data_IF_504416784508
#
_entry.id   IF_504416784508
#
_cell.length_a   1.000
_cell.length_b   1.000
_cell.length_c   1.000
_cell.angle_alpha   90.00
_cell.angle_beta   90.00
_cell.angle_gamma   90.00
#
_symmetry.space_group_name_H-M   'P 1'
#
loop_
_entity.id
_entity.type
_entity.pdbx_description
1 polymer ?
#
# COMPACT_ATOMS: atom_id res chain seq x y z
N UNK A 1 -15.30 -26.20 23.13
CA UNK A 1 -14.19 -25.88 22.15
C UNK A 1 -13.71 -24.27 22.53
N UNK A 2 -14.25 -23.52 22.12
CA UNK A 2 -13.59 -22.07 22.48
C UNK A 2 -12.99 -21.44 23.68
N UNK A 3 -13.49 -22.26 24.80
CA UNK A 3 -12.93 -21.96 26.34
C UNK A 3 -11.33 -22.76 25.86
N UNK A 4 -10.94 -23.78 25.38
CA UNK A 4 -10.08 -24.86 25.53
C UNK A 4 -9.08 -23.41 24.21
N UNK A 5 -9.51 -23.31 22.81
CA UNK A 5 -9.15 -22.39 22.31
C UNK A 5 -8.19 -21.11 23.08
N UNK A 6 -9.23 -20.51 24.17
CA UNK A 6 -8.97 -19.11 24.81
C UNK A 6 -8.11 -19.34 26.06
N UNK A 7 -7.59 -20.85 26.01
CA UNK A 7 -6.36 -21.30 27.22
C UNK A 7 -6.79 -22.12 28.75
N UNK A 8 -8.14 -22.59 28.23
CA UNK A 8 -8.66 -24.04 29.01
C UNK A 8 -9.19 -23.41 30.37
N UNK A 9 -9.29 -22.20 30.53
CA UNK A 9 -9.96 -21.37 31.86
C UNK A 9 -11.45 -20.76 31.39
N UNK A 10 -12.15 -20.98 32.34
CA UNK A 10 -13.41 -19.49 32.30
C UNK A 10 -13.29 -18.33 32.41
N UNK A 11 -13.79 -17.60 31.45
CA UNK A 11 -13.76 -15.97 32.11
C UNK A 11 -13.96 -15.83 33.32
N UNK A 12 -14.66 -16.23 34.43
CA UNK A 12 -15.05 -15.81 35.43
C UNK A 12 -14.15 -16.54 36.43
N UNK A 13 -13.88 -17.76 36.24
CA UNK A 13 -12.49 -18.26 36.69
C UNK A 13 -10.99 -17.06 36.59
N UNK A 14 -10.88 -16.75 35.47
CA UNK A 14 -9.87 -16.17 35.31
C UNK A 14 -9.94 -14.56 36.06
N UNK A 15 -11.37 -13.91 35.68
CA UNK A 15 -11.19 -13.00 36.47
C UNK A 15 -11.00 -13.25 38.29
N UNK A 16 -11.67 -14.31 38.43
CA UNK A 16 -11.09 -14.86 40.33
C UNK A 16 -9.66 -14.83 40.32
N UNK A 17 -9.47 -15.62 39.71
CA UNK A 17 -7.65 -16.02 39.47
C UNK A 17 -6.68 -14.61 39.44
N UNK A 18 -7.19 -14.19 38.71
CA UNK A 18 -6.57 -12.61 38.79
C UNK A 18 -6.34 -11.84 40.10
N UNK A 19 -7.60 -11.73 40.19
CA UNK A 19 -7.32 -10.99 41.68
C UNK A 19 -7.27 -11.49 43.31
N UNK A 20 -7.28 -12.85 43.13
CA UNK A 20 -7.07 -13.64 44.26
C UNK A 20 -6.74 -14.80 44.22
N UNK A 21 -5.30 -15.19 43.53
CA UNK A 21 -4.63 -16.31 42.79
C UNK A 21 -4.62 -17.50 44.06
N UNK A 22 -5.31 -18.95 43.52
CA UNK A 22 -5.35 -19.76 44.74
C UNK A 22 -3.38 -20.01 44.38
N UNK A 23 -2.46 -20.12 43.33
CA UNK A 23 -0.86 -20.07 43.26
C UNK A 23 -0.90 -19.53 41.96
N UNK A 24 0.75 -19.36 41.98
CA UNK A 24 1.14 -18.75 40.78
C UNK A 24 0.63 -19.12 39.56
N UNK A 25 0.57 -20.36 39.38
CA UNK A 25 0.57 -20.96 38.06
C UNK A 25 -1.09 -20.73 37.41
N UNK A 26 -2.16 -20.82 38.48
CA UNK A 26 -3.15 -20.27 37.85
C UNK A 26 -3.30 -18.58 37.53
N UNK A 27 -2.75 -17.84 38.47
CA UNK A 27 -2.63 -16.54 38.22
C UNK A 27 -1.96 -16.41 36.72
N UNK A 28 -1.11 -17.35 36.64
CA UNK A 28 0.07 -17.08 35.11
C UNK A 28 -1.24 -17.47 33.96
N UNK A 29 -1.99 -18.79 34.20
CA UNK A 29 -3.00 -19.60 33.58
C UNK A 29 -3.70 -18.46 33.02
N UNK A 30 -4.49 -17.82 33.93
CA UNK A 30 -5.85 -16.68 34.11
C UNK A 30 -5.03 -15.41 33.08
N UNK A 31 -4.18 -14.67 33.45
CA UNK A 31 -3.29 -13.67 32.76
C UNK A 31 -2.92 -13.89 31.34
N UNK A 32 -2.50 -14.95 30.69
CA UNK A 32 -3.00 -15.57 30.01
C UNK A 32 -3.78 -15.60 28.89
N UNK A 33 -5.03 -16.17 29.40
CA UNK A 33 -6.48 -16.10 29.27
C UNK A 33 -6.95 -15.06 28.89
N UNK A 34 -6.96 -14.32 29.68
CA UNK A 34 -7.38 -12.61 29.65
C UNK A 34 -6.63 -12.13 28.66
N UNK A 35 -5.36 -11.90 28.44
CA UNK A 35 -4.49 -11.29 27.02
C UNK A 35 -4.74 -12.08 25.86
N UNK A 36 -5.08 -12.80 26.04
CA UNK A 36 -5.51 -14.09 24.70
C UNK A 36 -6.99 -13.13 24.15
N UNK A 37 -7.96 -13.63 25.31
CA UNK A 37 -9.11 -12.73 24.86
C UNK A 37 -9.26 -11.31 24.54
N UNK A 38 -8.53 -10.39 24.87
CA UNK A 38 -8.21 -9.55 24.29
C UNK A 38 -7.78 -9.43 22.63
N UNK A 39 -6.71 -10.04 22.49
CA UNK A 39 -6.27 -10.11 21.74
C UNK A 39 -7.32 -10.48 20.41
N UNK A 40 -7.55 -11.42 20.71
CA UNK A 40 -8.65 -12.36 19.87
C UNK A 40 -9.96 -11.61 19.03
N UNK A 41 -10.57 -10.69 20.12
CA UNK A 41 -11.48 -9.38 20.20
C UNK A 41 -11.01 -8.48 19.17
N UNK A 42 -10.06 -7.85 19.35
CA UNK A 42 -9.09 -6.94 18.62
C UNK A 42 -9.35 -7.66 17.22
N UNK A 43 -8.38 -8.93 17.13
CA UNK A 43 -8.11 -9.57 15.60
C UNK A 43 -9.60 -9.52 15.06
N UNK A 44 -10.59 -9.99 15.59
CA UNK A 44 -12.03 -10.83 15.28
C UNK A 44 -13.25 -9.61 14.38
N UNK A 45 -12.25 -8.00 15.32
CA UNK A 45 -12.88 -6.61 15.03
C UNK A 45 -12.02 -6.47 13.34
N UNK A 46 -10.80 -6.42 13.52
CA UNK A 46 -9.85 -6.01 12.38
C UNK A 46 -10.41 -6.84 11.12
N UNK A 47 -10.34 -8.32 11.43
CA UNK A 47 -11.11 -9.66 9.97
C UNK A 47 -12.62 -8.88 9.89
N UNK A 48 -13.76 -8.12 10.87
CA UNK A 48 -14.94 -8.08 10.38
C UNK A 48 -14.87 -6.75 9.89
N UNK A 49 -14.04 -6.01 9.99
CA UNK A 49 -13.61 -4.66 9.29
C UNK A 49 -12.78 -4.56 8.00
N UNK A 50 -12.26 -6.22 7.71
CA UNK A 50 -11.39 -5.81 6.23
C UNK A 50 -12.41 -6.49 5.51
N UNK A 51 -13.37 -7.39 5.81
CA UNK A 51 -14.43 -8.26 5.22
C UNK A 51 -15.26 -7.26 4.84
N UNK A 52 -16.09 -6.20 5.94
CA UNK A 52 -16.79 -5.11 5.71
C UNK A 52 -16.12 -4.29 4.46
N UNK A 53 -14.91 -3.92 4.27
CA UNK A 53 -14.32 -3.05 3.10
C UNK A 53 -14.25 -3.72 1.75
N UNK A 54 -13.62 -5.18 1.94
CA UNK A 54 -13.43 -5.86 0.88
C UNK A 54 -15.15 -6.24 -0.36
N UNK A 55 -16.30 -6.32 0.93
CA UNK A 55 -17.73 -6.30 0.03
C UNK A 55 -18.13 -4.96 -0.04
N UNK A 56 -17.84 -3.98 0.24
CA UNK A 56 -17.91 -2.56 -0.42
C UNK A 56 -17.50 -1.72 -1.22
N UNK A 57 -15.96 -2.09 -1.39
CA UNK A 57 -15.24 -1.51 -2.46
C UNK A 57 -14.87 -2.44 -3.61
N UNK A 58 -15.36 -2.21 -4.59
CA UNK A 58 -15.10 -3.15 -5.80
C UNK A 58 -13.63 -2.66 -6.24
N UNK A 59 -13.11 -2.94 -6.81
CA UNK A 59 -11.66 -2.99 -7.81
C UNK A 59 -11.62 -2.68 -9.12
N UNK A 60 -11.07 -2.15 -9.36
CA UNK A 60 -10.68 -2.82 -10.58
C UNK A 60 -10.10 -3.64 -11.01
N UNK A 61 -9.93 -4.47 -11.83
CA UNK A 61 -9.17 -5.50 -12.23
C UNK A 61 -8.30 -5.58 -13.39
N UNK A 62 -7.20 -5.89 -13.09
CA UNK A 62 -5.85 -5.60 -13.50
C UNK A 62 -5.61 -6.73 -14.47
N UNK A 63 -6.11 -7.43 -15.24
CA UNK A 63 -6.03 -8.72 -15.73
C UNK A 63 -4.71 -9.01 -16.87
N UNK A 64 -3.99 -7.49 -17.39
CA UNK A 64 -3.52 -7.89 -18.35
C UNK A 64 -2.25 -7.33 -17.68
N UNK A 65 -1.04 -8.18 -18.46
CA UNK A 65 0.53 -7.84 -18.00
C UNK A 65 1.32 -7.61 -19.49
N UNK A 66 1.04 -6.09 -19.70
CA UNK A 66 1.19 -5.70 -21.02
C UNK A 66 2.45 -5.27 -21.51
N UNK A 67 2.80 -4.55 -22.45
CA UNK A 67 4.06 -4.12 -23.04
C UNK A 67 5.29 -3.15 -22.12
N UNK A 68 4.69 -2.31 -21.55
CA UNK A 68 5.31 -1.55 -20.67
C UNK A 68 6.22 -2.16 -19.43
N UNK A 69 5.88 -3.11 -19.02
CA UNK A 69 5.95 -3.69 -17.71
C UNK A 69 6.98 -4.67 -18.62
N UNK A 70 6.94 -4.96 -19.68
CA UNK A 70 7.42 -6.33 -20.10
C UNK A 70 8.85 -5.64 -20.93
N UNK A 71 8.91 -4.62 -21.38
CA UNK A 71 9.45 -3.50 -22.22
C UNK A 71 10.79 -3.61 -20.62
N UNK A 72 10.31 -2.61 -19.51
CA UNK A 72 10.81 -2.50 -18.57
C UNK A 72 11.91 -3.37 -17.96
N UNK A 73 11.23 -4.52 -17.71
CA UNK A 73 11.49 -5.88 -17.38
C UNK A 73 13.36 -6.40 -18.16
N UNK A 74 12.91 -6.79 -19.52
CA UNK A 74 13.96 -6.95 -19.98
C UNK A 74 14.72 -5.96 -20.52
N UNK A 75 14.46 -4.67 -20.65
CA UNK A 75 15.47 -3.79 -21.28
C UNK A 75 15.77 -2.44 -20.76
N UNK A 76 15.39 -2.55 -19.61
CA UNK A 76 15.57 -1.22 -19.44
C UNK A 76 15.97 -1.65 -17.44
N UNK A 77 15.08 -2.38 -17.01
CA UNK A 77 15.84 -3.06 -15.58
C UNK A 77 17.24 -2.73 -14.86
N UNK A 78 17.85 -1.87 -13.87
CA UNK A 78 18.84 -1.21 -13.88
C UNK A 78 19.88 -2.44 -13.51
N UNK A 79 18.97 -3.41 -12.66
CA UNK A 79 19.58 -5.11 -11.83
C UNK A 79 18.51 -5.73 -11.82
N UNK A 80 19.24 -6.89 -11.66
CA UNK A 80 18.30 -8.10 -11.46
C UNK A 80 17.61 -8.16 -10.22
N UNK A 81 15.99 -8.29 -10.38
CA UNK A 81 15.42 -8.64 -9.37
C UNK A 81 15.84 -9.71 -8.28
N UNK A 82 15.91 -9.54 -6.89
CA UNK A 82 16.04 -10.47 -5.86
C UNK A 82 14.85 -11.47 -5.91
N UNK A 83 14.67 -12.45 -5.43
CA UNK A 83 13.89 -13.66 -5.07
C UNK A 83 12.08 -13.08 -4.12
N UNK A 84 13.11 -11.98 -3.52
CA UNK A 84 11.77 -11.73 -2.95
C UNK A 84 10.76 -10.26 -3.31
N UNK A 85 11.72 -9.74 -4.40
CA UNK A 85 11.17 -8.23 -4.71
C UNK A 85 9.79 -9.17 -6.01
N UNK A 86 10.72 -9.90 -6.83
CA UNK A 86 9.77 -11.10 -7.71
C UNK A 86 8.38 -11.73 -7.10
N UNK A 87 8.49 -12.20 -6.12
CA UNK A 87 7.64 -12.78 -5.26
C UNK A 87 6.55 -11.49 -4.69
N UNK A 88 7.25 -10.28 -3.84
CA UNK A 88 5.83 -9.05 -3.77
C UNK A 88 5.58 -9.03 -5.50
N UNK A 89 6.08 -8.68 -5.70
CA UNK A 89 5.33 -7.98 -7.62
C UNK A 89 4.18 -9.33 -7.74
N UNK A 90 4.42 -10.75 -7.55
CA UNK A 90 3.16 -11.52 -8.03
C UNK A 90 2.29 -11.30 -6.92
N UNK A 91 2.75 -10.93 -5.99
CA UNK A 91 1.43 -11.01 -4.61
C UNK A 91 0.63 -9.73 -5.55
N UNK A 92 1.47 -8.51 -5.41
CA UNK A 92 0.74 -7.08 -6.06
C UNK A 92 -0.31 -7.44 -6.80
N UNK A 93 -0.30 -8.21 -8.14
CA UNK A 93 -0.36 -8.99 -9.37
C UNK A 93 -1.67 -9.53 -9.16
N UNK A 94 -1.49 -10.72 -8.56
CA UNK A 94 -2.55 -11.37 -7.80
C UNK A 94 -3.90 -10.63 -7.12
N UNK A 95 -3.21 -9.52 -6.55
CA UNK A 95 -3.80 -8.82 -5.58
C UNK A 95 -4.75 -7.54 -6.33
N UNK A 96 -4.23 -7.23 -7.47
CA UNK A 96 -5.14 -6.10 -8.49
C UNK A 96 -5.77 -6.80 -10.10
N UNK A 97 -5.66 -8.38 -9.82
CA UNK A 97 -6.45 -9.11 -10.57
C UNK A 97 -7.66 -9.78 -9.95
N UNK A 98 -8.00 -9.47 -9.00
CA UNK A 98 -8.48 -10.47 -8.12
C UNK A 98 -10.26 -9.58 -7.74
N UNK A 99 -10.62 -8.53 -8.36
CA UNK A 99 -11.54 -7.14 -8.98
C UNK A 99 -11.99 -6.78 -6.95
N UNK A 100 -11.65 -7.06 -6.18
CA UNK A 100 -11.66 -6.01 -4.64
C UNK A 100 -10.21 -4.99 -4.56
N UNK A 101 -10.53 -4.09 -4.02
CA UNK A 101 -9.80 -2.81 -3.51
C UNK A 101 -8.05 -3.50 -3.25
N UNK A 102 -7.27 -3.52 -3.35
CA UNK A 102 -6.12 -4.15 -2.90
C UNK A 102 -6.04 -3.26 -2.10
N UNK A 103 -5.49 -3.29 -0.64
CA UNK A 103 -4.77 -2.78 -0.16
C UNK A 103 -3.58 -3.57 0.81
N UNK A 104 -1.81 -2.84 0.54
CA UNK A 104 -1.00 -3.73 0.90
C UNK A 104 0.02 -3.46 1.64
N UNK A 105 0.66 -3.59 2.91
CA UNK A 105 1.66 -2.78 2.99
C UNK A 105 2.90 -3.46 2.45
N UNK A 106 3.84 -2.95 1.62
CA UNK A 106 5.23 -3.54 1.42
C UNK A 106 6.40 -2.89 2.22
N UNK A 107 6.92 -4.42 3.47
CA UNK A 107 7.88 -3.77 4.12
C UNK A 107 9.02 -4.30 3.55
N UNK A 108 10.63 -3.60 3.94
CA UNK A 108 11.83 -4.41 3.87
C UNK A 108 12.60 -3.16 4.08
N UNK A 109 13.82 -3.14 4.34
CA UNK A 109 14.88 -2.59 5.05
C UNK A 109 15.68 -1.69 3.91
N UNK A 110 15.84 -0.50 4.42
CA UNK A 110 16.19 0.95 3.76
C UNK A 110 17.05 0.28 2.28
N UNK A 111 17.14 0.47 1.12
CA UNK A 111 17.73 0.07 -0.15
C UNK A 111 17.41 -1.50 -0.52
N UNK A 112 16.71 -2.49 -0.02
CA UNK A 112 15.44 -3.15 -0.41
C UNK A 112 14.92 -3.15 -1.81
N UNK A 113 15.09 -2.04 -2.22
CA UNK A 113 14.46 -1.66 -3.39
C UNK A 113 12.68 -1.51 -3.62
N UNK A 114 12.52 -0.81 -2.34
CA UNK A 114 10.91 -0.99 -2.61
C UNK A 114 9.82 -0.31 -3.83
N UNK A 115 11.15 0.59 -4.24
CA UNK A 115 11.05 1.77 -5.18
C UNK A 115 10.70 0.96 -6.38
N UNK A 116 11.34 -0.16 -6.68
CA UNK A 116 11.32 -1.00 -7.70
C UNK A 116 10.02 -1.44 -7.57
N UNK A 117 9.66 -2.15 -6.80
CA UNK A 117 8.71 -3.08 -6.56
C UNK A 117 7.22 -1.78 -7.15
N UNK A 118 7.33 -0.92 -6.58
CA UNK A 118 6.49 0.25 -6.71
C UNK A 118 6.33 0.46 -8.00
N UNK A 119 7.29 0.58 -8.74
CA UNK A 119 7.05 1.04 -10.23
C UNK A 119 6.54 -0.20 -10.95
N UNK A 120 7.38 -1.12 -10.82
CA UNK A 120 6.30 -2.57 -11.64
C UNK A 120 4.97 -2.73 -11.34
N UNK A 121 4.51 -2.19 -9.77
CA UNK A 121 3.36 -2.23 -10.11
C UNK A 121 2.65 -1.06 -10.38
N UNK A 122 2.80 0.39 -10.58
CA UNK A 122 2.82 1.42 -11.37
C UNK A 122 2.48 0.77 -13.07
N UNK A 123 3.06 -0.02 -13.79
CA UNK A 123 3.75 -0.30 -14.94
C UNK A 123 2.20 -1.39 -15.04
N UNK A 124 1.78 -2.67 -13.85
CA UNK A 124 0.53 -3.27 -14.14
C UNK A 124 -0.27 -2.09 -14.53
N UNK A 125 -0.23 -1.12 -13.61
CA UNK A 125 -1.84 0.03 -13.82
C UNK A 125 -2.08 0.45 -15.24
N UNK A 126 -0.53 0.96 -15.65
CA UNK A 126 -0.77 1.63 -16.85
C UNK A 126 -1.04 0.63 -18.26
N UNK A 127 -0.67 -0.75 -17.71
CA UNK A 127 -0.70 -1.64 -19.03
C UNK A 127 -2.28 -1.45 -18.79
N UNK A 128 -3.05 -1.94 -17.85
CA UNK A 128 -4.77 -1.91 -17.80
C UNK A 128 -5.09 -0.53 -18.59
N UNK A 129 -5.00 0.18 -19.06
CA UNK A 129 -5.27 1.84 -19.05
C UNK A 129 -5.43 2.49 -17.85
N UNK A 130 -4.76 2.60 -17.09
CA UNK A 130 -5.29 3.50 -15.68
C UNK A 130 -3.76 3.93 -15.14
N UNK A 131 -4.19 5.46 -14.53
CA UNK A 131 -2.66 6.32 -14.34
C UNK A 131 -2.33 5.47 -12.74
N UNK A 132 -1.15 5.93 -12.27
CA UNK A 132 -0.80 5.67 -11.17
C UNK A 132 -0.65 6.90 -10.49
N UNK A 133 -0.05 6.97 -8.80
CA UNK A 133 0.11 7.99 -7.90
C UNK A 133 1.12 7.47 -7.25
N UNK A 134 2.38 8.42 -6.50
CA UNK A 134 3.20 8.24 -5.38
C UNK A 134 3.09 9.07 -4.80
N UNK A 135 2.85 8.78 -3.65
CA UNK A 135 2.64 9.90 -2.43
C UNK A 135 3.90 9.66 -1.67
N UNK A 136 4.59 10.73 -1.42
CA UNK A 136 5.43 10.69 -0.55
C UNK A 136 5.32 12.27 0.55
N UNK A 137 5.87 11.84 2.12
CA UNK A 137 5.32 12.48 3.14
C UNK A 137 6.42 14.09 2.82
N UNK A 138 7.14 13.99 1.82
CA UNK A 138 7.90 15.70 1.95
C UNK A 138 8.09 15.53 0.36
N UNK A 139 8.60 16.91 0.22
CA UNK A 139 8.65 17.86 -1.10
C UNK A 139 10.19 16.86 -1.60
N UNK A 140 10.96 16.76 -0.77
CA UNK A 140 12.57 16.54 -1.10
C UNK A 140 12.58 14.97 -1.45
N UNK A 141 11.57 14.02 -0.53
CA UNK A 141 11.59 12.74 -1.04
C UNK A 141 10.27 12.40 -2.28
N UNK A 142 9.52 13.40 -2.35
CA UNK A 142 8.84 13.37 -3.77
C UNK A 142 9.88 13.90 -5.18
N UNK A 143 10.09 14.76 -4.76
CA UNK A 143 11.46 14.87 -5.88
C UNK A 143 12.65 13.68 -5.99
N UNK A 144 13.19 13.06 -5.22
CA UNK A 144 14.16 11.86 -5.08
C UNK A 144 13.31 10.91 -5.79
N UNK A 145 11.89 10.36 -5.56
CA UNK A 145 10.82 9.92 -6.17
C UNK A 145 11.17 9.99 -7.66
N UNK A 146 10.26 11.24 -8.21
CA UNK A 146 9.92 11.74 -9.25
C UNK A 146 11.50 11.37 -10.11
N UNK A 147 12.66 11.85 -9.59
CA UNK A 147 13.94 11.87 -10.23
C UNK A 147 14.44 10.31 -10.85
N UNK A 148 14.02 9.62 -9.76
CA UNK A 148 14.51 8.02 -9.71
C UNK A 148 13.56 7.24 -10.72
N UNK A 149 12.48 7.65 -10.78
CA UNK A 149 11.23 6.79 -11.98
C UNK A 149 11.19 7.63 -13.26
N UNK A 150 11.69 9.04 -12.74
CA UNK A 150 12.06 9.57 -14.47
C UNK A 150 13.38 8.95 -15.02
N UNK A 151 14.22 8.16 -14.46
CA UNK A 151 15.27 7.99 -14.89
C UNK A 151 15.34 6.64 -15.55
N UNK A 152 14.66 5.82 -14.36
CA UNK A 152 13.86 4.39 -14.79
C UNK A 152 12.90 4.07 -16.18
N UNK A 153 12.65 5.48 -16.25
CA UNK A 153 11.49 5.45 -17.45
C UNK A 153 11.77 6.21 -18.81
N UNK A 154 13.21 6.74 -18.75
CA UNK A 154 13.60 7.79 -19.48
C UNK A 154 12.96 7.43 -21.03
N UNK A 155 13.37 5.74 -21.41
CA UNK A 155 13.28 5.95 -22.62
C UNK A 155 12.19 4.89 -22.94
N UNK A 156 10.96 4.99 -22.10
CA UNK A 156 9.90 4.67 -22.05
C UNK A 156 8.80 6.02 -22.27
N UNK A 157 7.55 4.80 -23.16
CA UNK A 157 6.10 6.28 -23.49
C UNK A 157 5.72 6.36 -22.11
N UNK A 158 6.27 6.81 -21.20
CA UNK A 158 5.52 6.83 -19.93
C UNK A 158 5.36 8.23 -19.63
N UNK A 159 4.85 9.61 -19.38
CA UNK A 159 5.03 10.55 -18.96
C UNK A 159 5.19 10.54 -17.20
N UNK A 160 5.91 10.55 -16.51
CA UNK A 160 6.02 11.30 -15.11
C UNK A 160 5.66 12.69 -15.06
N UNK A 161 5.04 12.75 -13.88
CA UNK A 161 5.04 14.49 -13.25
C UNK A 161 5.22 14.62 -11.95
N UNK A 162 5.81 15.48 -11.45
CA UNK A 162 6.12 15.95 -10.47
C UNK A 162 4.89 17.42 -9.97
N UNK A 163 3.75 16.58 -9.00
CA UNK A 163 3.17 17.67 -7.90
C UNK A 163 3.63 18.25 -6.31
N UNK A 164 4.03 19.00 -6.10
CA UNK A 164 3.80 19.72 -4.53
C UNK A 164 3.97 20.71 -4.24
N UNK A 165 3.48 21.83 -3.03
CA UNK A 165 3.33 22.86 -2.85
C UNK A 165 3.80 23.67 -3.59
N UNK A 166 5.13 23.27 -3.47
CA UNK A 166 6.01 24.51 -4.33
C UNK A 166 5.69 25.03 -5.51
N UNK A 167 4.86 23.97 -6.46
CA UNK A 167 4.68 23.87 -8.14
C UNK A 167 3.82 25.18 -8.35
N UNK A 168 4.61 25.91 -9.60
CA UNK A 168 4.30 27.35 -10.55
C UNK A 168 2.77 26.89 -10.29
N UNK A 169 2.07 28.15 -10.12
CA UNK A 169 0.21 28.26 -10.43
C UNK A 169 0.51 27.69 -12.33
N UNK A 170 1.32 27.93 -13.11
CA UNK A 170 1.49 27.89 -14.16
C UNK A 170 1.61 26.70 -14.68
N UNK A 171 2.66 26.14 -14.53
CA UNK A 171 2.96 24.79 -14.34
C UNK A 171 2.03 23.26 -14.43
N UNK A 172 1.13 24.01 -12.51
CA UNK A 172 0.65 23.35 -12.08
C UNK A 172 -0.75 23.21 -13.15
N UNK A 173 -1.57 24.30 -13.72
CA UNK A 173 -2.45 24.03 -14.57
C UNK A 173 -2.14 23.46 -15.46
N UNK A 174 -1.42 23.48 -16.14
CA UNK A 174 -1.01 22.26 -16.89
C UNK A 174 -1.24 21.54 -16.74
N UNK A 175 -0.22 21.02 -15.91
CA UNK A 175 -0.13 19.67 -15.62
C UNK A 175 -1.56 18.79 -14.86
N UNK A 176 -2.14 19.56 -14.38
CA UNK A 176 -3.89 19.36 -13.93
C UNK A 176 -4.82 18.98 -15.22
N UNK A 177 -4.53 19.67 -16.02
CA UNK A 177 -5.05 19.34 -17.71
C UNK A 177 -4.43 18.35 -18.05
N UNK A 178 -3.46 17.58 -18.59
CA UNK A 178 -2.69 16.65 -18.65
C UNK A 178 -3.23 15.55 -18.32
N UNK A 179 -3.21 15.55 -16.81
CA UNK A 179 -3.54 14.56 -15.27
C UNK A 179 -4.86 13.93 -16.11
N UNK A 180 -5.56 15.26 -16.23
CA UNK A 180 -7.45 14.84 -16.53
C UNK A 180 -7.58 14.42 -18.05
N UNK A 181 -6.71 13.98 -18.99
CA UNK A 181 -6.68 13.82 -19.77
C UNK A 181 -5.85 12.37 -19.93
N UNK A 182 -5.67 11.74 -19.36
CA UNK A 182 -4.82 10.65 -19.08
C UNK A 182 -3.30 10.61 -19.62
N UNK A 183 -2.62 11.58 -19.90
CA UNK A 183 -1.47 11.91 -21.05
C UNK A 183 -0.57 11.63 -19.86
N UNK A 184 -0.67 12.02 -18.29
CA UNK A 184 0.25 11.34 -17.19
C UNK A 184 0.33 10.28 -16.98
N UNK A 185 0.78 9.61 -17.39
CA UNK A 185 0.95 8.22 -16.38
C UNK A 185 0.99 7.34 -15.12
N UNK A 186 2.24 8.66 -14.77
CA UNK A 186 2.29 8.59 -13.21
C UNK A 186 2.60 9.83 -12.57
N UNK A 187 1.92 10.37 -11.12
CA UNK A 187 1.86 11.48 -10.89
C UNK A 187 2.75 11.34 -9.44
N UNK A 188 3.64 12.05 -9.26
CA UNK A 188 4.52 11.53 -8.06
C UNK A 188 4.23 13.23 -7.25
N UNK A 189 4.15 12.95 -5.59
CA UNK A 189 3.51 13.99 -5.25
C UNK A 189 3.62 13.96 -3.27
N UNK A 190 3.11 14.94 -2.88
CA UNK A 190 2.77 15.16 -1.67
C UNK A 190 1.21 14.89 -1.33
N UNK A 191 1.08 15.38 -0.18
CA UNK A 191 -0.20 16.00 0.04
C UNK A 191 -1.22 16.90 -0.66
N UNK A 192 0.10 18.15 -1.67
CA UNK A 192 -0.96 18.52 -2.46
C UNK A 192 -1.77 17.09 -3.49
N UNK A 193 -1.72 15.85 -4.04
CA UNK A 193 -2.12 15.05 -4.18
C UNK A 193 -3.74 14.98 -4.02
N UNK A 194 -3.98 14.85 -2.83
CA UNK A 194 -5.27 14.77 -2.07
C UNK A 194 -6.31 15.76 -2.52
N UNK A 195 -5.58 17.12 -3.01
CA UNK A 195 -6.28 18.54 -3.51
C UNK A 195 -7.63 18.34 -3.92
N UNK A 196 -8.82 18.98 -4.41
CA UNK A 196 -10.28 18.30 -5.16
C UNK A 196 -9.82 18.59 -6.38
N UNK A 197 -8.63 19.58 -6.71
CA UNK A 197 -8.67 20.13 -7.94
C UNK A 197 -7.64 19.07 -8.58
N UNK A 198 -7.48 18.39 -8.42
CA UNK A 198 -6.22 16.99 -8.69
C UNK A 198 -7.34 15.62 -9.15
N UNK A 199 -7.68 16.25 -10.97
CA UNK A 199 -8.68 14.95 -11.37
C UNK A 199 -7.62 14.03 -12.10
N UNK A 200 -8.07 12.49 -11.80
CA UNK A 200 -7.01 11.86 -12.85
C UNK A 200 -8.46 11.50 -13.82
N UNK A 201 -7.96 10.97 -15.42
CA UNK A 201 -8.97 10.58 -15.74
C UNK A 201 -9.61 8.94 -15.37
N UNK A 202 -8.49 7.96 -15.26
CA UNK A 202 -8.67 7.22 -14.73
C UNK A 202 -7.71 6.56 -13.35
N UNK A 203 -7.58 7.16 -12.42
CA UNK A 203 -6.97 6.84 -11.18
C UNK A 203 -6.90 5.37 -10.95
N UNK A 204 -5.47 3.94 -11.34
CA UNK A 204 -5.93 2.98 -10.85
C UNK A 204 -5.07 2.41 -9.45
N UNK A 205 -4.11 2.90 -9.40
CA UNK A 205 -2.91 2.64 -8.21
C UNK A 205 -2.51 3.61 -7.35
N UNK A 206 -2.49 3.45 -6.10
CA UNK A 206 -1.72 4.84 -5.12
C UNK A 206 -0.60 4.23 -4.46
N UNK A 207 0.65 4.58 -4.82
CA UNK A 207 1.72 4.03 -3.65
C UNK A 207 1.79 4.88 -2.59
N UNK A 208 1.62 4.61 -1.40
CA UNK A 208 1.85 5.83 -0.54
C UNK A 208 3.66 4.92 0.48
N UNK A 209 4.72 6.08 0.26
CA UNK A 209 5.73 5.82 1.09
C UNK A 209 5.84 6.48 2.07
N UNK A 210 6.54 5.81 3.26
CA UNK A 210 6.44 6.06 4.75
C UNK A 210 5.01 6.55 4.98
N UNK A 211 4.32 5.89 4.87
CA UNK A 211 2.60 6.61 5.14
C UNK A 211 2.51 7.47 7.20
N UNK A 212 3.38 6.63 7.70
CA UNK A 212 3.26 6.95 8.72
C UNK A 212 3.94 8.29 9.55
N UNK A 213 4.38 8.99 8.40
CA UNK A 213 4.89 10.37 8.23
C UNK A 213 3.58 11.00 7.52
N UNK A 214 2.61 10.61 7.05
CA UNK A 214 1.29 11.45 6.63
C UNK A 214 0.75 12.42 7.67
N UNK A 215 0.98 11.96 8.76
CA UNK A 215 0.10 13.09 10.31
C UNK A 215 0.72 11.98 11.45
N UNK A 216 1.45 12.84 12.40
CA UNK A 216 0.19 14.58 12.91
C UNK A 216 0.89 15.41 13.62
N UNK A 217 0.75 16.52 13.00
CA UNK A 217 1.28 17.62 13.49
C UNK A 217 0.12 19.01 13.46
#
# INVERSE_FOLDING_TARGET
>A
ELVQWLGGMSRDAAFRQVHAPQDQQKLEAARRRLKFEELFFIQLQLLKQKQLVQQQVKGHVFGQVGELLNTFYKDHIPFEPTGAQKRVVKEVRKDMGNGRQMNRLVQGDVGSGKTLVALLSMLIALDNGFQAALMAPTEILAQQHFRTLSAMLQDMPVEVRLLTGSTKSAERKSLLTALKTGHIGILVGTHALLEETVQFERLGLVVIDEQHRFGVA
#
